data_IF_433017635520
#
_entry.id   IF_433017635520
#
_cell.length_a   1.000
_cell.length_b   1.000
_cell.length_c   1.000
_cell.angle_alpha   90.00
_cell.angle_beta   90.00
_cell.angle_gamma   90.00
#
_symmetry.space_group_name_H-M   'P 1'
#
loop_
_entity.id
_entity.type
_entity.pdbx_description
1 polymer ?
#
# COMPACT_ATOMS: atom_id res chain seq x y z
N UNK A 1 4.32 12.06 50.81
CA UNK A 1 3.05 11.80 49.96
C UNK A 1 3.90 13.10 48.93
N UNK A 2 4.54 12.65 47.42
CA UNK A 2 5.25 13.57 46.51
C UNK A 2 4.07 13.61 45.60
N UNK A 3 3.03 14.96 45.98
CA UNK A 3 2.11 15.60 44.26
C UNK A 3 2.82 16.04 43.73
N UNK A 4 2.19 14.77 42.62
CA UNK A 4 2.90 15.10 41.10
C UNK A 4 2.10 16.04 40.58
N UNK A 5 2.29 17.03 40.22
CA UNK A 5 1.51 18.50 39.49
C UNK A 5 2.34 17.88 37.96
N UNK A 6 0.66 17.59 37.14
CA UNK A 6 0.86 17.38 35.49
C UNK A 6 0.48 19.00 34.92
N UNK A 7 1.76 19.86 34.25
CA UNK A 7 1.36 20.44 33.37
C UNK A 7 0.80 20.57 31.95
N UNK A 8 -0.06 20.87 31.88
CA UNK A 8 -0.95 21.42 30.20
C UNK A 8 0.00 22.10 29.56
N UNK A 9 0.42 21.88 28.44
CA UNK A 9 1.94 22.71 27.10
C UNK A 9 0.30 22.79 26.88
N UNK A 10 0.30 24.18 26.25
CA UNK A 10 -0.71 24.66 25.26
C UNK A 10 0.41 24.75 23.65
N UNK A 11 -0.79 24.58 22.86
CA UNK A 11 0.14 24.10 21.44
C UNK A 11 0.75 25.58 20.85
N UNK A 12 0.39 26.47 21.90
CA UNK A 12 1.16 27.87 21.63
C UNK A 12 3.03 27.87 21.87
N UNK A 13 2.50 27.01 22.89
CA UNK A 13 3.89 26.52 23.42
C UNK A 13 4.53 25.32 23.76
N UNK A 14 3.80 24.65 22.31
CA UNK A 14 4.47 23.43 21.94
C UNK A 14 5.81 23.82 21.29
N UNK A 15 7.13 23.06 21.45
CA UNK A 15 8.40 22.87 20.82
C UNK A 15 7.95 22.22 19.35
N UNK A 16 8.93 22.87 18.28
CA UNK A 16 9.00 22.00 17.08
C UNK A 16 9.04 20.63 17.29
N UNK A 17 8.21 19.58 16.20
CA UNK A 17 8.59 18.37 16.40
C UNK A 17 9.21 17.96 15.65
N UNK A 18 10.98 17.13 16.36
CA UNK A 18 11.93 17.14 15.70
C UNK A 18 11.37 15.96 15.06
N UNK A 19 11.57 15.69 13.44
CA UNK A 19 10.65 14.76 12.70
C UNK A 19 11.94 13.42 12.84
N UNK A 20 11.90 12.62 13.35
CA UNK A 20 12.61 11.69 13.84
C UNK A 20 13.43 10.92 12.02
N UNK A 21 14.57 10.60 11.89
CA UNK A 21 15.10 10.22 10.60
C UNK A 21 14.31 8.93 10.37
N UNK A 22 14.21 8.87 9.17
CA UNK A 22 14.02 7.50 9.02
C UNK A 22 14.95 6.52 8.49
N UNK A 23 16.15 7.11 8.69
CA UNK A 23 17.83 5.88 8.42
C UNK A 23 17.42 5.03 9.26
N UNK A 24 17.42 3.86 9.38
CA UNK A 24 17.10 2.45 10.60
C UNK A 24 15.74 1.82 10.64
N UNK A 25 14.32 2.78 9.85
CA UNK A 25 13.47 2.22 9.78
C UNK A 25 13.93 0.86 8.80
N UNK A 26 13.54 -0.25 9.56
CA UNK A 26 13.80 -1.28 9.00
C UNK A 26 12.91 -1.26 8.12
N UNK A 27 13.05 -2.46 7.15
CA UNK A 27 11.58 -3.02 5.89
C UNK A 27 10.49 -3.09 7.20
N UNK A 28 9.24 -2.25 6.98
CA UNK A 28 7.77 -2.33 6.81
C UNK A 28 7.62 -3.95 6.94
N UNK A 29 7.38 -4.76 8.24
CA UNK A 29 7.93 -6.29 8.46
C UNK A 29 6.31 -6.78 7.77
N UNK A 30 6.24 -6.93 6.63
CA UNK A 30 5.26 -7.40 5.54
C UNK A 30 5.04 -8.66 6.29
N UNK A 31 3.54 -8.39 6.79
CA UNK A 31 3.32 -9.81 7.30
C UNK A 31 2.55 -10.50 6.77
N UNK A 32 2.79 -12.19 6.88
CA UNK A 32 2.49 -13.25 6.02
C UNK A 32 1.10 -13.32 5.05
N UNK A 33 0.39 -12.23 5.49
CA UNK A 33 -1.08 -12.07 5.44
C UNK A 33 -1.41 -10.90 4.38
N UNK A 34 -0.41 -9.86 4.43
CA UNK A 34 -0.47 -8.72 3.61
C UNK A 34 0.53 -8.99 2.26
N UNK A 35 1.58 -10.04 2.46
CA UNK A 35 2.18 -10.50 1.67
C UNK A 35 0.82 -11.61 0.76
N UNK A 36 0.37 -12.58 1.37
CA UNK A 36 -0.26 -13.06 0.47
C UNK A 36 -1.65 -12.81 0.17
N UNK A 37 -2.44 -11.79 0.44
CA UNK A 37 -2.95 -10.66 -0.08
C UNK A 37 -2.75 -9.75 -1.59
N UNK A 38 -1.02 -8.89 -1.12
CA UNK A 38 -0.86 -8.39 -2.70
C UNK A 38 -0.24 -9.32 -3.30
N UNK A 39 -0.11 -10.80 -3.18
CA UNK A 39 0.10 -11.76 -4.11
C UNK A 39 -0.99 -12.15 -4.95
N UNK A 40 -2.51 -12.32 -4.39
CA UNK A 40 -3.49 -12.27 -4.87
C UNK A 40 -4.09 -10.99 -5.78
N UNK A 41 -3.50 -9.59 -5.28
CA UNK A 41 -4.48 -8.73 -5.90
C UNK A 41 -3.16 -8.35 -7.55
N UNK A 42 -2.03 -8.69 -6.93
CA UNK A 42 -1.19 -9.18 -8.43
C UNK A 42 -1.38 -9.59 -9.69
N UNK A 43 -2.07 -10.84 -9.32
CA UNK A 43 -2.81 -12.61 -10.06
C UNK A 43 -4.11 -12.11 -10.12
N UNK A 44 -4.97 -11.24 -9.89
CA UNK A 44 -5.80 -10.32 -10.58
C UNK A 44 -6.05 -9.92 -10.87
N UNK A 45 -5.08 -8.78 -11.01
CA UNK A 45 -4.78 -7.78 -12.26
C UNK A 45 -3.97 -7.84 -13.39
N UNK A 46 -3.39 -9.12 -13.15
CA UNK A 46 -3.11 -9.98 -14.42
C UNK A 46 -4.31 -10.69 -15.16
N UNK A 47 -4.74 -11.44 -14.49
CA UNK A 47 -6.41 -12.12 -15.19
C UNK A 47 -6.96 -10.37 -15.92
N UNK A 48 -7.15 -10.00 -15.20
CA UNK A 48 -7.94 -9.21 -15.84
C UNK A 48 -7.63 -8.34 -16.90
N UNK A 49 -6.32 -8.26 -17.30
CA UNK A 49 -5.35 -7.45 -17.64
C UNK A 49 -5.41 -8.95 -18.89
N UNK A 50 -5.03 -9.64 -19.35
CA UNK A 50 -5.06 -11.03 -19.97
C UNK A 50 -6.55 -11.09 -20.63
N UNK A 51 -7.87 -11.01 -19.69
CA UNK A 51 -9.05 -11.06 -20.29
C UNK A 51 -9.48 -9.58 -21.32
N UNK A 52 -9.03 -8.62 -20.59
CA UNK A 52 -9.44 -7.51 -21.61
C UNK A 52 -8.46 -7.88 -23.03
N UNK A 53 -6.99 -7.64 -23.37
CA UNK A 53 -6.18 -8.42 -23.98
C UNK A 53 -6.97 -9.08 -25.01
N UNK A 54 -7.23 -10.63 -24.51
CA UNK A 54 -8.29 -11.15 -25.22
C UNK A 54 -9.54 -10.57 -26.22
N UNK A 55 -10.43 -10.11 -24.98
CA UNK A 55 -11.44 -9.10 -25.89
C UNK A 55 -11.59 -8.56 -27.03
N UNK A 56 -9.92 -7.79 -26.82
CA UNK A 56 -9.78 -6.65 -27.94
C UNK A 56 -9.17 -7.36 -28.84
N UNK A 57 -8.49 -8.31 -28.76
CA UNK A 57 -7.99 -9.44 -29.73
C UNK A 57 -8.93 -9.88 -30.49
N UNK A 58 -10.12 -10.48 -30.30
CA UNK A 58 -11.11 -11.13 -30.46
C UNK A 58 -12.20 -10.08 -30.72
N UNK A 59 -12.70 -9.06 -30.28
CA UNK A 59 -13.24 -7.73 -30.98
C UNK A 59 -12.64 -7.13 -32.53
N UNK A 60 -11.18 -6.82 -32.64
CA UNK A 60 -10.17 -6.66 -33.56
C UNK A 60 -10.22 -7.39 -34.71
N UNK A 61 -10.89 -8.49 -34.47
CA UNK A 61 -11.07 -9.75 -35.13
C UNK A 61 -9.81 -10.63 -35.70
N UNK A 62 -8.63 -10.42 -35.21
CA UNK A 62 -7.65 -11.32 -35.00
C UNK A 62 -7.66 -12.19 -34.86
N UNK A 63 -8.21 -12.91 -33.93
CA UNK A 63 -8.68 -13.99 -33.58
C UNK A 63 -9.88 -14.81 -34.57
N UNK A 64 -10.81 -13.98 -34.84
CA UNK A 64 -11.45 -14.51 -35.66
C UNK A 64 -10.97 -14.79 -37.15
N UNK A 65 -10.27 -14.10 -37.99
CA UNK A 65 -9.50 -14.09 -39.33
C UNK A 65 -8.86 -15.29 -38.85
N UNK A 66 -8.19 -16.14 -38.20
CA UNK A 66 -7.39 -16.88 -38.23
C UNK A 66 -7.61 -18.51 -38.04
N UNK A 67 -9.26 -18.35 -37.97
CA UNK A 67 -9.88 -20.09 -38.18
C UNK A 67 -10.80 -20.15 -39.49
#
# INVERSE_FOLDING_TARGET
>A
MTTTEYRVVHPLDDVQEEKCSTDGLGKIRMTRAVRISLGVLRAYLIAMTLMLGYHVLDLSGLLHRAH
#
